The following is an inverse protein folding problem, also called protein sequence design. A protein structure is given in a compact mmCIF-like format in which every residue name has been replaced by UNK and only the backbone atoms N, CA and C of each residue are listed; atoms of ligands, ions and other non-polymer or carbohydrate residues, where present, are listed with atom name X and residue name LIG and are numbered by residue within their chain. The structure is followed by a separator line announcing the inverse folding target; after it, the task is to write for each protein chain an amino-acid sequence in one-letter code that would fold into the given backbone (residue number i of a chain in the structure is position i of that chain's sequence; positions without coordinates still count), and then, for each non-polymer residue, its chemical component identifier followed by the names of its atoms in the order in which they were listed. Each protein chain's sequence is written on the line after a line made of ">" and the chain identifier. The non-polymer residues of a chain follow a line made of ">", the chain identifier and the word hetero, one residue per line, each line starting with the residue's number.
data_IF_794358171099
#
_entry.id   IF_794358171099
#
_cell.length_a   1.000
_cell.length_b   1.000
_cell.length_c   1.000
_cell.angle_alpha   90.00
_cell.angle_beta   90.00
_cell.angle_gamma   90.00
#
_symmetry.space_group_name_H-M   'P 1'
#
loop_
_entity.id
_entity.type
_entity.pdbx_description
1 polymer ?
#
# COMPACT_ATOMS: atom_id res chain seq x y z
N UNK A 1 12.07 1.54 11.47
CA UNK A 1 10.90 1.96 11.15
C UNK A 1 10.49 3.81 11.94
N UNK A 2 9.93 4.65 11.69
CA UNK A 2 9.61 5.86 12.04
C UNK A 2 8.67 5.72 12.92
N UNK A 3 8.99 6.33 14.64
CA UNK A 3 7.81 6.15 15.20
C UNK A 3 7.04 6.98 15.00
N UNK A 4 5.99 6.03 13.82
CA UNK A 4 4.49 6.90 14.04
C UNK A 4 3.82 6.81 15.00
N UNK A 5 3.29 8.29 15.47
CA UNK A 5 2.53 8.03 16.91
C UNK A 5 1.03 8.83 16.50
N UNK A 6 0.59 8.70 15.14
CA UNK A 6 -0.19 8.93 14.75
C UNK A 6 -1.54 7.79 13.63
N UNK A 7 -2.39 8.21 13.31
CA UNK A 7 -2.85 6.97 12.47
C UNK A 7 -2.09 6.27 11.27
N UNK A 8 -2.50 4.87 10.95
CA UNK A 8 -1.86 4.17 10.03
C UNK A 8 -3.15 3.46 8.89
N UNK A 9 -2.70 3.55 7.38
CA UNK A 9 -3.92 2.90 6.55
C UNK A 9 -2.68 2.22 5.99
N UNK A 10 -3.18 0.74 5.36
CA UNK A 10 -2.47 -0.32 4.81
C UNK A 10 -2.94 -0.31 3.58
N UNK A 11 -2.35 -0.62 2.10
CA UNK A 11 -2.56 -0.91 0.81
C UNK A 11 -2.19 -2.27 0.42
N UNK A 12 -2.68 -2.88 -0.02
CA UNK A 12 -2.57 -4.12 0.12
C UNK A 12 -1.85 -4.33 -1.75
N UNK A 13 -0.61 -5.10 -1.42
CA UNK A 13 -0.10 -5.56 -3.13
C UNK A 13 -0.13 -6.90 -3.11
N UNK A 14 -0.60 -6.80 -4.04
CA UNK A 14 -0.47 -8.63 -4.77
C UNK A 14 0.97 -9.06 -4.90
N UNK A 15 0.18 -10.62 -4.14
CA UNK A 15 1.68 -11.19 -3.84
C UNK A 15 2.57 -11.68 -4.81
N UNK A 16 2.16 -11.39 -5.98
CA UNK A 16 3.20 -11.84 -7.50
C UNK A 16 2.50 -10.72 -8.60
N UNK A 17 2.57 -9.20 -8.31
CA UNK A 17 2.33 -8.90 -9.40
C UNK A 17 2.96 -8.86 -10.56
N UNK A 18 3.74 -9.81 -11.33
CA UNK A 18 4.34 -10.00 -12.75
C UNK A 18 3.58 -10.81 -13.08
N UNK A 19 3.26 -11.97 -12.64
CA UNK A 19 2.26 -13.15 -12.61
C UNK A 19 0.64 -12.78 -13.02
N UNK A 20 0.41 -11.98 -12.04
CA UNK A 20 -0.58 -10.70 -12.01
C UNK A 20 -0.92 -9.95 -13.48
N UNK A 21 0.51 -9.63 -13.79
CA UNK A 21 0.36 -8.40 -15.28
C UNK A 21 0.27 -9.84 -16.57
N UNK A 22 0.95 -10.57 -16.46
CA UNK A 22 1.42 -11.68 -17.41
C UNK A 22 -0.29 -12.88 -17.81
N UNK A 23 -0.66 -13.04 -16.90
CA UNK A 23 -2.11 -13.53 -17.19
C UNK A 23 -3.26 -12.35 -17.26
N UNK A 24 -3.46 -11.69 -16.47
CA UNK A 24 -4.58 -10.73 -16.63
C UNK A 24 -3.90 -8.87 -16.61
N UNK A 25 -3.65 -8.25 -17.90
CA UNK A 25 -3.11 -7.30 -17.75
C UNK A 25 -4.35 -6.23 -17.49
N UNK A 26 -5.58 -6.18 -17.96
CA UNK A 26 -7.05 -5.55 -17.45
C UNK A 26 -6.93 -5.47 -15.91
N UNK A 27 -6.69 -6.73 -15.13
CA UNK A 27 -6.99 -6.98 -13.80
C UNK A 27 -5.65 -6.02 -13.18
N UNK A 28 -4.07 -6.40 -13.87
CA UNK A 28 -3.04 -5.54 -13.25
C UNK A 28 -3.17 -4.00 -13.21
N UNK A 29 -4.01 -3.44 -14.74
CA UNK A 29 -4.45 -1.91 -14.66
C UNK A 29 -5.55 -1.40 -13.76
N UNK A 30 -6.54 -2.07 -13.49
CA UNK A 30 -7.61 -1.87 -12.56
C UNK A 30 -6.73 -1.89 -11.34
N UNK A 31 -6.19 -2.98 -10.70
CA UNK A 31 -5.78 -3.15 -9.71
C UNK A 31 -4.78 -1.75 -9.54
N UNK A 32 -3.88 -1.25 -10.30
CA UNK A 32 -2.90 -0.23 -10.39
C UNK A 32 -3.91 0.83 -10.08
N UNK A 33 -4.96 1.44 -10.82
CA UNK A 33 -5.73 2.67 -11.05
C UNK A 33 -6.18 2.74 -9.46
N UNK A 34 -6.55 1.23 -8.34
CA UNK A 34 -7.47 1.40 -7.31
C UNK A 34 -6.51 1.91 -6.63
N UNK A 35 -4.79 1.05 -6.76
CA UNK A 35 -4.07 1.29 -5.62
C UNK A 35 -3.73 2.90 -5.74
N UNK A 36 -3.40 3.65 -7.06
CA UNK A 36 -3.36 5.15 -7.39
C UNK A 36 -4.57 6.15 -6.37
N UNK A 37 -5.69 5.91 -6.63
CA UNK A 37 -6.81 6.77 -5.93
C UNK A 37 -6.93 6.99 -4.33
N UNK A 38 -6.29 5.09 -3.67
CA UNK A 38 -6.47 4.99 -2.38
C UNK A 38 -4.94 5.98 -1.92
N UNK A 39 -3.73 5.84 -2.77
CA UNK A 39 -2.73 7.04 -2.20
C UNK A 39 -3.29 8.54 -2.17
N UNK A 40 -3.70 8.54 -3.35
CA UNK A 40 -4.31 9.72 -3.95
C UNK A 40 -5.54 10.95 -2.38
N UNK A 41 -5.83 10.12 -2.15
CA UNK A 41 -6.50 10.15 -1.15
C UNK A 41 -6.72 10.26 0.02
N UNK A 42 -5.67 9.44 0.44
CA UNK A 42 -4.64 9.38 1.58
C UNK A 42 -3.47 10.45 2.00
N UNK A 43 -3.07 10.85 0.55
CA UNK A 43 -2.21 11.86 0.48
C UNK A 43 -2.55 13.45 0.58
N UNK A 44 -3.96 13.72 0.18
CA UNK A 44 -4.98 14.89 0.35
C UNK A 44 -5.16 14.73 1.85
N UNK A 45 -5.17 13.74 2.69
CA UNK A 45 -5.60 13.99 4.16
C UNK A 45 -4.08 14.04 5.06
N UNK A 46 -3.26 14.28 4.37
CA UNK A 46 -2.03 14.56 4.99
C UNK A 46 -1.10 13.25 5.06
N UNK A 47 -1.68 12.39 4.65
CA UNK A 47 -0.55 10.71 5.33
C UNK A 47 1.25 10.61 4.12
N UNK A 48 1.77 10.01 4.43
CA UNK A 48 3.15 10.24 3.82
C UNK A 48 3.36 8.24 3.16
N UNK A 49 3.43 7.81 2.32
CA UNK A 49 4.39 6.60 2.56
C UNK A 49 5.31 6.00 3.02
N UNK A 50 5.36 5.72 4.25
CA UNK A 50 6.42 5.56 5.31
C UNK A 50 7.14 4.03 4.91
N UNK A 51 6.03 3.12 5.25
CA UNK A 51 7.31 1.71 4.67
C UNK A 51 6.27 0.71 3.37
N UNK A 52 7.06 -0.30 3.21
CA UNK A 52 5.89 -1.50 2.57
C UNK A 52 6.38 -2.66 3.54
N UNK A 53 5.44 -3.45 4.47
CA UNK A 53 5.57 -4.53 5.39
C UNK A 53 4.55 -5.45 4.77
N UNK A 54 5.23 -6.12 5.73
CA UNK A 54 4.54 -8.03 5.10
C UNK A 54 3.49 -7.89 6.42
N UNK A 55 2.11 -8.25 5.94
CA UNK A 55 1.22 -9.11 7.25
C UNK A 55 1.71 -10.24 8.06
N UNK A 56 1.52 -10.06 9.00
CA UNK A 56 1.50 -11.24 9.88
C UNK A 56 0.57 -12.11 9.64
N UNK A 57 1.16 -13.56 9.04
CA UNK A 57 0.33 -14.41 8.43
C UNK A 57 0.79 -15.66 7.83
N UNK A 58 0.45 -16.63 7.43
CA UNK A 58 1.21 -18.02 6.60
C UNK A 58 1.06 -17.57 4.85
N UNK A 59 0.04 -16.24 4.49
CA UNK A 59 0.65 -15.62 3.56
C UNK A 59 0.63 -14.88 2.94
N UNK A 60 1.45 -14.09 4.23
CA UNK A 60 1.88 -13.01 4.66
C UNK A 60 1.70 -12.17 2.97
N UNK A 61 0.67 -11.04 2.78
CA UNK A 61 0.45 -9.99 2.27
C UNK A 61 1.00 -8.84 2.32
N UNK A 62 1.89 -8.48 1.36
CA UNK A 62 3.06 -6.91 1.19
C UNK A 62 1.74 -5.90 1.12
N UNK A 63 2.09 -5.08 2.10
CA UNK A 63 1.12 -4.08 1.79
C UNK A 63 2.25 -2.68 1.95
N UNK A 64 1.89 -1.61 1.15
CA UNK A 64 2.25 -0.32 1.45
C UNK A 64 1.68 -0.06 3.03
N UNK A 65 2.36 1.15 3.44
CA UNK A 65 1.81 1.73 5.04
C UNK A 65 2.06 2.75 4.82
N UNK A 66 1.21 3.56 4.96
CA UNK A 66 0.98 5.22 4.87
C UNK A 66 0.65 5.54 6.41
N UNK A 67 1.13 6.16 6.98
CA UNK A 67 1.07 7.29 8.40
C UNK A 67 0.46 8.90 8.32
N UNK A 68 0.42 9.07 9.16
CA UNK A 68 0.43 10.88 9.39
C UNK A 68 0.73 10.95 10.65
N UNK A 69 1.26 12.25 11.11
CA UNK A 69 1.87 12.67 12.49
C UNK A 69 2.61 12.09 12.33
N UNK A 70 4.03 11.87 11.57
CA UNK A 70 5.77 11.48 12.09
C UNK A 70 5.94 12.59 12.56
N UNK A 71 6.78 12.85 13.28
CA UNK A 71 8.33 13.81 13.66
C UNK A 71 9.52 13.52 12.58
N UNK A 72 9.97 13.85 11.89
CA UNK A 72 11.14 13.56 11.39
C UNK A 72 12.70 13.99 12.14
#
# INVERSE_FOLDING_TARGET
>A
SPDATGPSVRIAIPSDVQALKRADPAAAREWRTTVRAAFEAALEKGYAAVDADREAGPEGVVCYVLARGFSL
#
